data_IF_088867497315
#
_entry.id   IF_088867497315
#
_cell.length_a   1.000
_cell.length_b   1.000
_cell.length_c   1.000
_cell.angle_alpha   90.00
_cell.angle_beta   90.00
_cell.angle_gamma   90.00
#
_symmetry.space_group_name_H-M   'P 1'
#
loop_
_entity.id
_entity.type
_entity.pdbx_description
1 polymer ?
#
# COMPACT_ATOMS: atom_id res chain seq x y z
N UNK A 1 3.13 -8.20 59.86
CA UNK A 1 3.86 -8.17 58.45
C UNK A 1 2.81 -7.65 57.78
N UNK A 2 2.60 -6.20 57.50
CA UNK A 2 1.54 -5.73 56.77
C UNK A 2 1.53 -5.64 55.21
N UNK A 3 1.13 -6.28 54.31
CA UNK A 3 1.13 -6.39 53.23
C UNK A 3 0.36 -5.02 52.74
N UNK A 4 1.26 -4.46 51.86
CA UNK A 4 0.37 -3.55 50.90
C UNK A 4 0.94 -3.99 49.66
N UNK A 5 -0.03 -4.61 48.96
CA UNK A 5 -0.04 -4.50 47.07
C UNK A 5 -0.62 -3.05 47.12
N UNK A 6 -0.07 -2.41 46.42
CA UNK A 6 -1.10 -1.30 45.27
C UNK A 6 -0.23 -0.89 43.74
N UNK A 7 -0.79 -1.18 42.92
CA UNK A 7 -0.27 -1.44 41.70
C UNK A 7 -0.35 0.77 41.13
N UNK A 8 1.07 0.69 40.89
CA UNK A 8 1.14 1.77 39.80
C UNK A 8 1.59 1.83 39.11
N UNK A 9 0.40 1.66 38.14
CA UNK A 9 -0.27 2.65 36.73
C UNK A 9 0.25 3.88 36.81
N UNK A 10 1.68 3.43 36.00
CA UNK A 10 2.91 4.55 35.12
C UNK A 10 1.64 4.86 34.24
N UNK A 11 0.87 5.78 34.47
CA UNK A 11 0.07 6.22 33.08
C UNK A 11 0.89 6.94 32.31
N UNK A 12 1.59 6.88 31.42
CA UNK A 12 2.62 7.33 30.03
C UNK A 12 1.42 8.50 29.78
N UNK A 13 1.57 9.70 30.54
CA UNK A 13 0.93 10.65 29.81
C UNK A 13 0.93 11.10 27.99
N UNK A 14 -0.10 10.75 27.67
CA UNK A 14 -0.61 10.89 26.33
C UNK A 14 -0.40 12.42 25.99
N UNK A 15 0.34 12.41 25.34
CA UNK A 15 0.28 13.49 25.04
C UNK A 15 0.02 13.69 23.91
N UNK A 16 -1.32 14.78 23.86
CA UNK A 16 -3.00 14.62 22.94
C UNK A 16 -1.75 15.51 21.87
N UNK A 17 -1.05 15.10 20.77
CA UNK A 17 -0.25 15.31 20.02
C UNK A 17 -0.81 15.58 18.57
N UNK A 18 -1.78 16.67 18.14
CA UNK A 18 -2.60 17.15 17.15
C UNK A 18 -2.26 16.39 15.86
N UNK A 19 -3.53 15.49 15.44
CA UNK A 19 -3.32 14.63 14.46
C UNK A 19 -3.54 15.76 13.47
N UNK A 20 -1.82 15.62 12.53
CA UNK A 20 -2.49 16.71 11.48
C UNK A 20 -2.79 15.69 9.76
N UNK A 21 -3.31 16.53 9.60
CA UNK A 21 -3.92 16.02 7.75
C UNK A 21 -2.58 15.55 7.11
N UNK A 22 -2.53 14.62 6.43
CA UNK A 22 -1.66 14.59 5.51
C UNK A 22 -1.85 14.86 3.87
N UNK A 23 -0.82 15.80 4.09
CA UNK A 23 -0.83 16.66 2.83
C UNK A 23 -0.38 15.39 1.46
N UNK A 24 -0.93 14.93 0.46
CA UNK A 24 -0.15 14.45 -0.40
C UNK A 24 0.24 14.68 -1.96
N UNK A 25 -0.50 15.84 -1.97
CA UNK A 25 -0.16 16.88 -3.25
C UNK A 25 1.40 17.17 -2.95
N UNK A 26 2.19 16.94 -1.97
CA UNK A 26 3.57 17.97 -1.50
C UNK A 26 4.05 15.83 -1.90
N UNK A 27 3.52 14.75 -2.90
CA UNK A 27 4.13 13.51 -2.58
C UNK A 27 4.14 13.41 -3.99
N UNK A 28 5.33 12.60 -4.39
CA UNK A 28 5.02 12.51 -6.16
C UNK A 28 5.13 10.53 -6.15
N UNK A 29 3.87 10.56 -7.16
CA UNK A 29 3.85 9.15 -7.60
C UNK A 29 4.36 9.09 -8.91
N UNK A 30 4.80 7.72 -8.80
CA UNK A 30 6.13 7.31 -10.05
C UNK A 30 5.37 5.72 -10.17
N UNK A 31 5.16 5.80 -11.59
CA UNK A 31 5.06 4.13 -11.70
C UNK A 31 6.28 3.46 -12.22
N UNK A 32 6.70 2.26 -12.09
CA UNK A 32 8.04 1.99 -12.11
C UNK A 32 7.54 0.67 -12.92
N UNK A 33 7.56 0.43 -14.08
CA UNK A 33 7.51 -0.96 -15.16
C UNK A 33 9.03 -1.21 -14.92
N UNK A 34 8.33 -2.63 -14.50
CA UNK A 34 9.95 -3.64 -15.35
C UNK A 34 9.85 -4.44 -16.13
N UNK A 35 11.44 -4.32 -16.27
CA UNK A 35 11.51 -4.50 -17.58
C UNK A 35 11.31 -5.81 -17.88
N UNK A 36 11.14 -7.23 -17.24
CA UNK A 36 11.16 -8.30 -17.10
C UNK A 36 9.86 -9.32 -17.38
N UNK A 37 8.59 -7.94 -16.54
CA UNK A 37 7.57 -8.13 -16.39
C UNK A 37 6.27 -7.38 -16.43
N UNK A 38 5.13 -7.93 -17.21
CA UNK A 38 4.00 -6.72 -17.02
C UNK A 38 3.84 -6.10 -15.90
N UNK A 39 4.50 -6.54 -14.31
CA UNK A 39 3.90 -5.58 -13.08
C UNK A 39 4.44 -4.45 -13.22
N UNK A 40 4.03 -3.53 -12.86
CA UNK A 40 4.47 -2.15 -12.54
C UNK A 40 4.06 -1.61 -11.22
N UNK A 41 5.03 -1.51 -10.70
CA UNK A 41 5.40 -1.18 -8.88
C UNK A 41 5.08 0.54 -9.36
N UNK A 42 4.42 0.44 -7.82
CA UNK A 42 3.78 2.18 -8.04
C UNK A 42 4.44 2.66 -6.24
N UNK A 43 5.09 3.76 -6.20
CA UNK A 43 5.91 4.39 -5.50
C UNK A 43 5.15 5.81 -5.42
N UNK A 44 5.02 5.99 -3.63
CA UNK A 44 4.67 7.54 -3.15
C UNK A 44 5.98 7.82 -2.77
N UNK A 45 6.90 8.96 -3.15
CA UNK A 45 7.84 9.23 -2.57
C UNK A 45 7.35 10.71 -2.02
N UNK A 46 7.96 11.10 -0.62
CA UNK A 46 7.88 11.87 0.44
C UNK A 46 8.79 13.27 0.13
N UNK A 47 8.25 14.38 0.15
CA UNK A 47 9.09 15.24 -0.59
C UNK A 47 10.67 15.84 0.24
N UNK A 48 10.32 15.01 1.69
CA UNK A 48 11.72 15.11 2.43
C UNK A 48 12.66 13.99 2.07
N UNK A 49 12.91 12.98 0.98
CA UNK A 49 13.81 12.48 0.28
C UNK A 49 14.23 11.17 1.17
N UNK A 50 12.24 10.37 1.66
CA UNK A 50 12.65 9.52 2.62
C UNK A 50 12.06 8.27 1.73
N UNK A 51 12.29 6.71 2.22
CA UNK A 51 12.16 5.86 0.98
C UNK A 51 10.65 5.70 0.61
N UNK A 52 10.10 5.51 -0.69
CA UNK A 52 8.77 5.67 -0.97
C UNK A 52 8.05 4.19 -0.89
N UNK A 53 6.83 5.00 -0.31
CA UNK A 53 6.37 3.98 0.09
C UNK A 53 5.45 3.25 -1.17
N UNK A 54 5.04 1.71 -0.90
CA UNK A 54 4.69 1.14 -2.09
C UNK A 54 3.43 0.17 -1.98
N UNK A 55 2.97 0.48 -0.80
CA UNK A 55 1.59 -0.06 -0.16
C UNK A 55 1.15 1.30 1.02
N UNK A 56 -0.65 0.56 0.67
CA UNK A 56 -1.13 1.56 1.91
C UNK A 56 -1.17 0.79 3.43
N UNK A 57 -0.39 -0.43 3.57
CA UNK A 57 0.44 -0.41 4.77
C UNK A 57 1.53 0.56 5.28
N UNK A 58 2.66 1.01 4.45
CA UNK A 58 3.72 0.98 4.70
C UNK A 58 3.13 3.09 5.06
N UNK A 59 2.27 3.49 4.22
CA UNK A 59 1.44 4.77 4.35
C UNK A 59 0.62 4.93 6.07
N UNK A 60 0.26 3.72 6.46
CA UNK A 60 -0.38 3.59 7.56
C UNK A 60 0.90 3.81 8.66
N UNK A 61 1.66 2.91 8.73
CA UNK A 61 2.90 3.20 9.61
C UNK A 61 3.96 4.30 9.63
N UNK A 62 3.72 4.84 8.49
CA UNK A 62 4.27 6.07 8.22
C UNK A 62 3.21 7.09 9.15
N UNK A 63 1.88 7.62 8.92
CA UNK A 63 1.10 8.32 9.68
C UNK A 63 1.42 7.74 10.81
N UNK A 64 0.75 6.71 11.46
CA UNK A 64 1.39 6.42 12.99
C UNK A 64 2.48 6.98 13.73
N UNK A 65 3.74 6.48 12.56
CA UNK A 65 4.79 7.58 13.23
C UNK A 65 5.02 9.21 13.02
N UNK A 66 4.19 9.63 12.38
CA UNK A 66 4.35 10.94 12.83
C UNK A 66 3.22 12.09 12.89
N UNK A 67 2.15 10.97 13.88
CA UNK A 67 1.23 11.48 14.12
C UNK A 67 -0.07 12.10 12.81
N UNK A 68 0.02 11.72 11.91
CA UNK A 68 -0.84 12.09 10.62
C UNK A 68 -1.91 11.59 10.22
N UNK A 69 -3.19 12.26 9.88
CA UNK A 69 -4.03 11.12 9.90
C UNK A 69 -4.59 10.54 8.66
N UNK A 70 -4.49 8.90 8.48
CA UNK A 70 -4.69 8.43 7.75
C UNK A 70 -5.75 8.16 6.63
N UNK A 71 -5.87 8.18 5.47
CA UNK A 71 -6.70 8.42 4.87
C UNK A 71 -6.27 7.38 3.53
N UNK A 72 -6.87 6.38 3.27
CA UNK A 72 -6.73 5.52 2.29
C UNK A 72 -6.73 5.85 0.59
N UNK A 73 -8.12 6.98 1.17
CA UNK A 73 -8.62 6.72 -0.25
C UNK A 73 -8.34 7.89 -1.19
N UNK A 74 -7.17 8.64 -0.21
CA UNK A 74 -6.16 9.08 -0.71
C UNK A 74 -5.05 8.52 -2.11
N UNK A 75 -4.63 7.60 -2.07
CA UNK A 75 -3.43 6.89 -2.18
C UNK A 75 -4.20 6.06 -3.37
N UNK A 76 -3.71 5.50 -4.63
CA UNK A 76 -3.41 4.52 -5.18
C UNK A 76 -2.52 3.98 -5.80
N UNK A 77 -2.69 2.34 -5.25
CA UNK A 77 -1.26 1.78 -6.13
C UNK A 77 -1.74 0.57 -6.58
N UNK A 78 -2.17 0.93 -7.58
CA UNK A 78 -3.04 0.74 -9.16
C UNK A 78 -2.48 1.38 -10.22
N UNK A 79 -2.31 0.55 -11.32
CA UNK A 79 -1.16 1.29 -12.82
C UNK A 79 -2.63 2.08 -13.00
N UNK A 80 -2.20 3.16 -13.83
CA UNK A 80 -3.19 3.89 -14.26
C UNK A 80 -3.63 3.65 -15.84
N UNK A 81 -2.58 3.14 -16.51
CA UNK A 81 -2.84 2.51 -17.75
C UNK A 81 -2.11 1.12 -17.78
N UNK A 82 -3.55 0.19 -17.73
CA UNK A 82 -3.29 -1.22 -17.85
C UNK A 82 -3.30 -2.15 -19.48
N UNK A 83 -4.19 -1.03 -20.20
CA UNK A 83 -4.25 -1.60 -21.39
C UNK A 83 -2.94 -1.54 -22.65
N UNK A 84 -2.19 -0.72 -22.48
CA UNK A 84 -1.20 -0.55 -23.69
C UNK A 84 0.27 -0.87 -23.49
N UNK A 85 0.28 -2.04 -22.89
CA UNK A 85 2.00 -2.47 -22.77
C UNK A 85 2.23 -3.82 -23.00
N UNK A 86 0.67 -4.45 -23.64
CA UNK A 86 1.15 -5.65 -24.33
C UNK A 86 1.69 -5.75 -26.07
N UNK A 87 1.80 -4.77 -26.45
CA UNK A 87 2.47 -5.11 -27.71
C UNK A 87 3.89 -4.10 -27.80
N UNK A 88 4.82 -4.85 -27.30
CA UNK A 88 5.94 -4.92 -27.56
C UNK A 88 7.03 -5.81 -27.24
N UNK A 89 6.70 -7.36 -27.45
CA UNK A 89 7.35 -7.66 -27.63
C UNK A 89 7.28 -8.48 -29.12
N UNK A 90 8.66 -8.22 -29.84
CA UNK A 90 8.96 -8.87 -30.77
C UNK A 90 8.89 -10.61 -30.57
N UNK A 91 8.86 -10.92 -31.52
CA UNK A 91 8.39 -12.81 -31.58
C UNK A 91 8.91 -13.26 -30.44
N UNK A 92 8.39 -14.34 -29.91
CA UNK A 92 9.44 -15.62 -30.29
C UNK A 92 9.09 -16.21 -28.68
N UNK A 93 7.92 -16.73 -28.00
CA UNK A 93 7.50 -17.98 -26.93
C UNK A 93 6.29 -18.63 -27.28
N UNK A 94 6.43 -19.69 -27.69
CA UNK A 94 5.40 -20.79 -27.68
C UNK A 94 5.38 -20.55 -25.96
N UNK A 95 4.24 -20.87 -25.33
CA UNK A 95 3.54 -22.20 -24.09
C UNK A 95 2.53 -21.15 -23.58
N UNK A 96 1.20 -22.28 -24.15
CA UNK A 96 0.16 -22.49 -23.29
C UNK A 96 -0.73 -21.35 -22.49
N UNK A 97 -1.55 -21.06 -23.08
CA UNK A 97 -2.97 -20.36 -22.56
C UNK A 97 -3.78 -21.35 -21.37
N UNK A 98 -3.57 -21.32 -20.59
CA UNK A 98 -4.30 -21.55 -19.58
C UNK A 98 -5.30 -20.67 -19.25
N UNK A 99 -6.39 -20.57 -19.98
CA UNK A 99 -7.85 -20.38 -19.29
C UNK A 99 -8.78 -21.05 -18.54
N UNK A 100 -8.33 -21.11 -17.04
CA UNK A 100 -8.87 -21.16 -16.05
C UNK A 100 -10.51 -20.54 -15.91
N UNK A 101 -11.15 -20.74 -16.95
CA UNK A 101 -12.57 -19.81 -16.79
C UNK A 101 -13.57 -20.71 -14.85
N UNK A 102 -13.74 -19.58 -14.49
CA UNK A 102 -14.52 -20.40 -12.80
C UNK A 102 -15.38 -20.64 -13.08
N UNK A 103 -15.63 -22.38 -12.61
CA UNK A 103 -16.18 -23.07 -12.54
C UNK A 103 -17.18 -22.19 -11.01
N UNK A 104 -18.44 -21.85 -11.57
CA UNK A 104 -19.23 -22.31 -10.21
C UNK A 104 -20.70 -22.83 -10.93
N UNK A 105 -21.29 -24.12 -9.85
CA UNK A 105 -21.85 -25.03 -9.96
C UNK A 105 -23.54 -24.68 -10.25
N UNK A 106 -24.37 -25.32 -10.61
CA UNK A 106 -25.75 -25.17 -10.49
C UNK A 106 -26.89 -25.32 -11.61
N UNK A 107 -27.33 -26.65 -11.84
CA UNK A 107 -28.62 -26.78 -12.14
C UNK A 107 -29.01 -28.43 -12.54
N UNK A 108 -29.71 -29.62 -11.27
CA UNK A 108 -30.32 -30.27 -12.03
C UNK A 108 -31.14 -30.38 -12.17
N UNK A 109 -31.46 -31.22 -13.28
CA UNK A 109 -33.31 -31.40 -13.74
C UNK A 109 -33.56 -33.09 -14.88
#
# INVERSE_FOLDING_TARGET
MQEFEKSGEKCKIMKEQEIKPINISSWKRVERPRTESSRVDIYYYLPSGKPGLRSLNDVKKYCDKENLKFESDMFSFKPLNLDQRYDSRDENSNDSFNESLFNDEANMS
#
